data_IF_025506008690
#
_entry.id   IF_025506008690
#
_cell.length_a   1.000
_cell.length_b   1.000
_cell.length_c   1.000
_cell.angle_alpha   90.00
_cell.angle_beta   90.00
_cell.angle_gamma   90.00
#
_symmetry.space_group_name_H-M   'P 1'
#
loop_
_entity.id
_entity.type
_entity.pdbx_description
1 polymer ?
#
# COMPACT_ATOMS: atom_id res chain seq x y z
N UNK A 1 -12.19 14.86 12.09
CA UNK A 1 -10.95 13.97 11.04
C UNK A 1 -11.60 13.84 9.22
N UNK A 2 -10.35 14.07 9.28
CA UNK A 2 -11.14 14.48 7.63
C UNK A 2 -12.08 12.98 6.66
N UNK A 3 -11.89 12.06 7.33
CA UNK A 3 -12.52 10.69 7.06
C UNK A 3 -13.83 10.44 7.28
N UNK A 4 -13.95 11.38 7.82
CA UNK A 4 -15.59 11.60 8.85
C UNK A 4 -16.19 13.03 8.40
N UNK A 5 -15.75 13.61 7.36
CA UNK A 5 -16.27 14.72 6.78
C UNK A 5 -17.02 14.34 5.76
N UNK A 6 -17.85 14.82 5.42
CA UNK A 6 -18.94 14.12 4.17
C UNK A 6 -18.82 15.50 3.53
N UNK A 7 -18.30 16.24 3.90
CA UNK A 7 -18.34 17.31 2.52
C UNK A 7 -17.12 17.19 1.61
N UNK A 8 -16.36 16.47 2.12
CA UNK A 8 -14.74 16.20 0.93
C UNK A 8 -14.54 15.22 0.88
N UNK A 9 -14.52 14.56 2.28
CA UNK A 9 -13.54 13.10 1.72
C UNK A 9 -14.18 11.93 0.72
N UNK A 10 -15.46 11.93 0.38
CA UNK A 10 -15.90 11.04 -0.62
C UNK A 10 -15.73 11.78 -1.80
N UNK A 11 -15.71 12.82 -2.26
CA UNK A 11 -14.91 13.34 -3.26
C UNK A 11 -13.82 13.32 -3.47
N UNK A 12 -12.87 13.63 -2.56
CA UNK A 12 -11.41 12.87 -2.32
C UNK A 12 -11.24 12.15 -2.84
N UNK A 13 -11.71 10.55 -2.43
CA UNK A 13 -11.37 9.24 -2.32
C UNK A 13 -11.75 8.70 -3.78
N UNK A 14 -12.80 9.73 -4.39
CA UNK A 14 -13.42 9.01 -5.25
C UNK A 14 -12.41 9.62 -6.20
N UNK A 15 -11.75 10.49 -6.36
CA UNK A 15 -10.67 11.15 -7.60
C UNK A 15 -10.10 10.34 -7.76
N UNK A 16 -9.57 9.30 -6.48
CA UNK A 16 -7.95 8.47 -5.95
C UNK A 16 -8.23 7.22 -6.95
N UNK A 17 -7.56 6.78 -7.72
CA UNK A 17 -7.52 5.55 -8.41
C UNK A 17 -7.87 4.84 -7.69
N UNK A 18 -8.82 3.33 -8.71
CA UNK A 18 -8.88 2.19 -7.60
C UNK A 18 -7.46 0.99 -8.12
N UNK A 19 -6.61 0.77 -7.19
CA UNK A 19 -5.75 -0.41 -7.91
C UNK A 19 -5.88 -1.67 -8.31
N UNK A 20 -5.52 -1.78 -9.10
CA UNK A 20 -6.21 -3.34 -10.22
C UNK A 20 -7.66 -3.18 -11.14
N UNK A 21 -8.24 -1.65 -10.85
CA UNK A 21 -9.41 -1.08 -11.88
C UNK A 21 -9.44 -0.49 -12.35
N UNK A 22 -8.95 0.81 -12.38
CA UNK A 22 -8.82 1.74 -13.00
C UNK A 22 -7.54 2.80 -13.52
N UNK A 23 -7.53 3.52 -14.43
CA UNK A 23 -7.18 4.46 -15.06
C UNK A 23 -5.37 3.90 -15.09
N UNK A 24 -4.48 4.43 -14.33
CA UNK A 24 -2.98 4.44 -14.37
C UNK A 24 -2.27 3.03 -13.56
N UNK A 25 -3.72 2.57 -12.73
CA UNK A 25 -3.06 1.58 -12.06
C UNK A 25 -4.06 0.47 -12.38
N UNK A 26 -4.59 -0.07 -13.19
CA UNK A 26 -5.37 -0.77 -13.78
C UNK A 26 -4.82 -2.12 -14.10
N UNK A 27 -3.80 -1.86 -14.12
CA UNK A 27 -2.54 -3.04 -14.56
C UNK A 27 -1.73 -3.85 -13.45
N UNK A 28 -1.35 -2.64 -12.29
CA UNK A 28 -0.86 -3.25 -11.37
C UNK A 28 -2.07 -4.11 -10.33
N UNK A 29 -1.29 -5.01 -9.80
CA UNK A 29 -1.66 -6.17 -8.80
C UNK A 29 -3.21 -6.37 -9.02
N UNK A 30 -3.28 -6.48 -10.31
CA UNK A 30 -4.61 -7.60 -10.95
C UNK A 30 -5.13 -8.79 -10.34
N UNK A 31 -4.11 -9.71 -10.21
CA UNK A 31 -4.17 -10.84 -9.32
C UNK A 31 -4.51 -10.87 -7.68
N UNK A 32 -4.52 -9.92 -7.09
CA UNK A 32 -4.66 -9.50 -5.45
C UNK A 32 -5.95 -9.38 -5.64
N UNK A 33 -6.71 -9.98 -5.38
CA UNK A 33 -7.79 -10.01 -4.62
C UNK A 33 -8.63 -8.81 -3.82
N UNK A 34 -7.79 -8.48 -2.73
CA UNK A 34 -7.70 -7.27 -2.28
C UNK A 34 -7.54 -6.06 -2.69
N UNK A 35 -6.50 -6.14 -3.91
CA UNK A 35 -6.25 -4.62 -4.43
C UNK A 35 -7.02 -3.88 -4.62
N UNK A 36 -8.41 -4.06 -4.89
CA UNK A 36 -9.10 -2.55 -4.77
C UNK A 36 -9.94 -2.20 -3.79
N UNK A 37 -9.31 -2.25 -2.57
CA UNK A 37 -8.93 -1.21 -1.31
C UNK A 37 -7.88 -0.94 -1.04
N UNK A 38 -7.42 -0.28 -2.17
CA UNK A 38 -6.17 0.59 -2.20
C UNK A 38 -6.80 1.86 -2.96
N UNK A 39 -6.94 2.97 -2.52
CA UNK A 39 -6.76 4.38 -3.68
C UNK A 39 -5.57 4.89 -3.56
N UNK A 40 -5.13 5.38 -4.79
CA UNK A 40 -4.16 5.86 -4.84
C UNK A 40 -3.82 6.78 -6.28
N UNK A 41 -3.22 7.84 -5.86
CA UNK A 41 -2.79 8.45 -7.04
C UNK A 41 -1.00 7.89 -7.39
N UNK A 42 -0.62 7.97 -8.71
CA UNK A 42 0.71 8.12 -9.01
C UNK A 42 0.99 9.18 -9.61
N UNK A 43 2.31 9.25 -9.29
CA UNK A 43 3.56 10.22 -9.61
C UNK A 43 4.85 9.66 -10.50
N UNK A 44 4.79 10.16 -11.79
CA UNK A 44 5.89 9.79 -12.50
C UNK A 44 6.90 10.70 -13.24
N UNK A 45 8.30 11.29 -13.05
CA UNK A 45 8.96 11.92 -14.11
C UNK A 45 9.70 11.45 -14.14
N UNK A 46 11.08 11.68 -14.63
CA UNK A 46 12.77 11.32 -14.90
C UNK A 46 13.25 10.93 -13.64
N UNK A 47 13.77 9.64 -13.39
CA UNK A 47 14.38 9.15 -12.40
C UNK A 47 13.22 9.16 -10.99
N UNK A 48 12.34 8.89 -11.55
CA UNK A 48 11.21 9.63 -9.90
C UNK A 48 9.90 8.40 -10.13
N UNK A 49 9.89 7.97 -9.49
CA UNK A 49 8.38 6.99 -8.79
C UNK A 49 7.68 7.36 -7.75
N UNK A 50 6.69 7.82 -7.32
CA UNK A 50 6.23 7.65 -6.81
C UNK A 50 4.07 7.59 -6.83
N UNK A 51 3.85 6.68 -5.29
CA UNK A 51 2.78 6.27 -5.38
C UNK A 51 2.16 6.93 -3.91
N UNK A 52 0.93 7.50 -3.85
CA UNK A 52 0.03 7.99 -2.66
C UNK A 52 -1.00 7.34 -1.86
N UNK A 53 -1.79 7.30 -0.86
CA UNK A 53 -3.20 7.11 -1.15
C UNK A 53 -3.56 6.15 0.08
N UNK A 54 -4.29 5.41 0.56
CA UNK A 54 -5.17 4.81 1.32
C UNK A 54 -5.53 3.49 0.92
N UNK A 55 -5.38 2.58 1.79
CA UNK A 55 -5.07 1.15 1.91
C UNK A 55 -6.34 0.87 3.21
N UNK A 56 -7.61 -0.13 3.33
CA UNK A 56 -7.26 -1.04 3.66
C UNK A 56 -7.10 -1.85 4.28
N UNK A 57 -6.34 -2.63 5.54
CA UNK A 57 -5.85 -3.71 6.16
C UNK A 57 -7.13 -4.57 5.96
N UNK A 58 -6.69 -5.98 6.26
CA UNK A 58 -7.43 -7.03 6.74
C UNK A 58 -8.05 -6.80 7.62
N UNK A 59 -7.68 -6.65 8.78
CA UNK A 59 -8.69 -6.67 9.97
C UNK A 59 -9.46 -5.05 9.69
N UNK A 60 -9.61 -4.07 8.55
CA UNK A 60 -10.39 -3.18 8.53
C UNK A 60 -10.23 -1.78 8.56
N UNK A 61 -8.97 -1.89 9.23
CA UNK A 61 -8.21 -0.43 9.30
C UNK A 61 -7.65 0.22 8.62
N UNK A 62 -7.81 1.64 8.12
CA UNK A 62 -7.77 2.45 7.07
C UNK A 62 -6.25 3.37 7.42
N UNK A 63 -5.30 2.30 6.73
CA UNK A 63 -4.11 3.32 6.72
C UNK A 63 -3.98 4.16 5.42
N UNK A 64 -2.92 5.78 5.69
CA UNK A 64 -2.75 6.17 4.65
C UNK A 64 -1.11 6.04 4.71
N UNK A 65 -0.42 6.28 3.12
CA UNK A 65 0.84 5.95 2.93
C UNK A 65 1.44 7.05 2.01
N UNK A 66 2.29 7.15 1.68
CA UNK A 66 3.47 8.35 0.92
C UNK A 66 4.34 7.11 0.44
N UNK A 67 4.48 6.90 -0.74
CA UNK A 67 5.88 6.01 -0.70
C UNK A 67 6.59 7.39 -2.12
N UNK A 68 7.91 8.07 -1.90
CA UNK A 68 8.27 8.92 -2.47
C UNK A 68 9.64 8.01 -3.03
N UNK A 69 9.75 7.35 -4.11
CA UNK A 69 11.52 6.81 -4.92
C UNK A 69 11.92 7.98 -6.10
N UNK A 70 13.07 8.68 -5.42
CA UNK A 70 13.96 9.59 -6.04
C UNK A 70 15.10 8.98 -6.42
N UNK A 71 15.58 9.75 -7.30
CA UNK A 71 17.06 9.23 -8.21
C UNK A 71 17.07 7.81 -8.22
N UNK A 72 16.05 7.17 -9.52
CA UNK A 72 16.25 5.76 -9.81
C UNK A 72 17.26 5.18 -10.28
N UNK A 73 18.28 4.54 -9.97
CA UNK A 73 18.96 3.70 -11.09
C UNK A 73 18.18 2.92 -11.52
N UNK A 74 17.16 2.24 -11.59
CA UNK A 74 16.29 1.29 -12.11
C UNK A 74 15.40 1.99 -12.83
N UNK A 75 14.78 0.66 -13.67
CA UNK A 75 13.30 1.44 -14.72
C UNK A 75 12.51 1.35 -13.61
N UNK A 76 11.21 2.43 -14.13
CA UNK A 76 10.14 2.98 -13.83
C UNK A 76 9.66 1.36 -13.40
N UNK A 77 9.50 0.86 -14.17
CA UNK A 77 8.38 -1.11 -14.13
C UNK A 77 9.12 -1.31 -12.95
N UNK A 78 10.57 -1.75 -12.52
CA UNK A 78 11.18 -1.96 -11.37
C UNK A 78 10.54 -1.44 -10.05
N UNK A 79 10.47 -0.07 -9.82
CA UNK A 79 10.23 0.65 -9.00
C UNK A 79 8.86 0.71 -8.78
N UNK A 80 8.00 0.49 -9.09
CA UNK A 80 6.56 0.61 -9.16
C UNK A 80 6.10 -0.38 -8.82
N UNK A 81 6.93 -2.06 -8.91
CA UNK A 81 6.51 -3.21 -8.22
C UNK A 81 7.19 -3.64 -6.90
N UNK A 82 7.89 -2.87 -6.76
CA UNK A 82 8.61 -2.62 -5.42
C UNK A 82 7.46 -1.70 -4.56
N UNK A 83 7.01 -1.03 -5.12
CA UNK A 83 5.75 0.01 -4.32
C UNK A 83 4.51 -0.95 -4.32
N UNK A 84 4.22 -1.72 -5.47
CA UNK A 84 2.85 -2.78 -5.67
C UNK A 84 3.24 -3.82 -4.36
N UNK A 85 4.28 -4.56 -4.24
CA UNK A 85 4.83 -5.38 -2.92
C UNK A 85 4.68 -4.66 -1.64
N UNK A 86 4.99 -3.64 -1.22
CA UNK A 86 4.60 -2.70 -0.23
C UNK A 86 3.61 -2.54 0.28
N UNK A 87 2.68 -2.19 -0.45
CA UNK A 87 0.84 -1.93 -0.90
C UNK A 87 0.55 -3.84 -0.56
N UNK A 88 0.54 -4.35 -1.00
CA UNK A 88 0.32 -5.90 -1.35
C UNK A 88 0.48 -6.61 0.83
N UNK A 89 1.85 -6.06 0.83
CA UNK A 89 2.24 -6.35 2.44
C UNK A 89 0.92 -5.50 3.16
N UNK A 90 1.30 -4.34 3.19
CA UNK A 90 0.07 -3.36 4.18
C UNK A 90 -1.51 -4.06 3.57
N UNK A 91 -1.82 -4.07 3.06
CA UNK A 91 -3.26 -5.19 2.66
C UNK A 91 -3.44 -6.08 3.54
N UNK A 92 -2.43 -6.91 3.96
CA UNK A 92 -2.12 -8.04 4.76
C UNK A 92 -1.54 -7.74 6.05
N UNK A 93 -1.67 -6.16 6.36
CA UNK A 93 -1.44 -5.97 7.83
C UNK A 93 -2.18 -6.32 8.56
N UNK A 94 -1.55 -6.96 9.91
CA UNK A 94 -1.87 -6.91 11.29
C UNK A 94 -1.75 -6.61 12.33
N UNK A 95 -2.31 -5.49 13.06
CA UNK A 95 -1.66 -5.04 14.42
C UNK A 95 -1.21 -5.80 15.20
N UNK A 96 0.03 -5.58 15.40
CA UNK A 96 0.65 -6.48 16.77
C UNK A 96 0.18 -5.77 17.68
N UNK A 97 -0.76 -6.27 18.60
CA UNK A 97 -1.41 -5.59 20.12
C UNK A 97 -0.09 -5.33 20.89
N UNK A 98 -0.62 -3.70 21.08
CA UNK A 98 0.08 -2.95 22.40
C UNK A 98 0.99 -3.80 23.52
N UNK A 99 1.66 -4.04 23.59
CA UNK A 99 2.71 -4.82 25.22
C UNK A 99 2.70 -6.28 24.72
N UNK A 100 2.37 -6.61 23.17
CA UNK A 100 3.09 -7.94 23.25
C UNK A 100 4.65 -7.87 23.10
N UNK A 101 4.87 -8.57 23.38
CA UNK A 101 6.57 -8.69 23.15
C UNK A 101 6.90 -9.64 21.93
N UNK A 102 7.33 -8.65 20.71
CA UNK A 102 7.75 -9.32 19.86
C UNK A 102 9.17 -10.49 19.86
N UNK A 103 8.65 -11.83 19.66
CA UNK A 103 9.70 -13.02 19.78
C UNK A 103 10.14 -13.12 18.20
N UNK A 104 11.53 -13.24 17.87
CA UNK A 104 11.94 -12.79 16.83
C UNK A 104 11.84 -14.02 16.39
N UNK A 105 10.86 -14.62 15.15
CA UNK A 105 10.77 -15.78 14.87
C UNK A 105 11.96 -16.77 14.17
N UNK A 106 12.95 -15.82 13.88
CA UNK A 106 14.50 -16.57 13.60
C UNK A 106 14.51 -17.56 15.10
N UNK A 107 14.42 -17.18 16.46
CA UNK A 107 14.24 -18.39 17.18
C UNK A 107 13.42 -19.72 17.25
N UNK A 108 12.30 -19.45 16.74
CA UNK A 108 11.30 -20.70 16.52
C UNK A 108 12.15 -22.70 15.60
N UNK A 109 13.00 -21.45 14.56
CA UNK A 109 13.96 -22.53 13.65
C UNK A 109 14.87 -23.55 14.31
N UNK A 110 15.38 -22.77 15.34
CA UNK A 110 16.48 -23.03 16.22
C UNK A 110 16.06 -24.03 17.40
N UNK A 111 15.18 -24.55 17.50
CA UNK A 111 14.90 -25.46 18.48
C UNK A 111 13.52 -26.60 18.36
N UNK A 112 14.26 -27.31 17.48
CA UNK A 112 13.73 -28.76 17.35
C UNK A 112 15.11 -29.65 17.22
N UNK A 113 14.88 -30.48 17.53
CA UNK A 113 15.55 -31.44 17.72
C UNK A 113 15.36 -32.74 16.65
#
# INVERSE_FOLDING_TARGET
>A
NVKDDLSVYPEFVTALGVMGVDGNVKNRMRKVASSSKARVKTGTLNFVSALSGFFQSKEGELFAFSILMNDLKCSNIRAKKIQDQIIQKGLNLQRIPTGSVLIDDREKSASTP
#
